data_IF_948754736253
#
_entry.id   IF_948754736253
#
_cell.length_a   1.000
_cell.length_b   1.000
_cell.length_c   1.000
_cell.angle_alpha   90.00
_cell.angle_beta   90.00
_cell.angle_gamma   90.00
#
_symmetry.space_group_name_H-M   'P 1'
#
loop_
_entity.id
_entity.type
_entity.pdbx_description
1 polymer ?
#
# COMPACT_ATOMS: atom_id res chain seq x y z
N UNK A 1 12.15 16.60 2.19
CA UNK A 1 11.33 16.83 1.64
C UNK A 1 10.58 14.86 1.56
N UNK A 2 9.17 14.67 2.01
CA UNK A 2 9.08 13.68 1.96
C UNK A 2 8.67 12.66 0.51
N UNK A 3 8.95 11.54 0.44
CA UNK A 3 8.70 10.84 -0.73
C UNK A 3 7.12 10.01 -0.78
N UNK A 4 6.63 9.95 -1.49
CA UNK A 4 5.08 8.85 -1.37
C UNK A 4 5.58 7.68 -2.46
N UNK A 5 5.40 6.67 -1.68
CA UNK A 5 5.38 4.95 -2.05
C UNK A 5 4.71 4.72 -2.07
N UNK A 6 3.68 4.42 -2.94
CA UNK A 6 3.19 2.88 -3.03
C UNK A 6 3.82 1.62 -2.86
N UNK A 7 3.85 1.12 -2.00
CA UNK A 7 4.17 -0.34 -0.76
C UNK A 7 3.46 -0.62 0.22
N UNK A 8 4.08 -1.17 0.99
CA UNK A 8 3.88 -1.82 2.14
C UNK A 8 3.45 -3.05 2.95
N UNK A 9 3.71 -4.20 1.80
CA UNK A 9 4.07 -4.39 0.33
C UNK A 9 2.69 -4.33 -0.60
N UNK A 10 2.98 -3.54 -1.67
CA UNK A 10 1.70 -3.68 -2.99
C UNK A 10 1.66 -5.06 -3.15
N UNK A 11 0.84 -5.82 -3.07
CA UNK A 11 0.20 -7.32 -3.20
C UNK A 11 -0.18 -7.15 -4.37
N UNK A 12 0.14 -7.73 -5.47
CA UNK A 12 -1.01 -7.81 -6.50
C UNK A 12 -0.59 -8.85 -7.69
N UNK A 13 -2.07 -9.90 -8.22
CA UNK A 13 -1.62 -10.20 -9.20
C UNK A 13 -1.57 -10.45 -10.45
N UNK A 14 -0.74 -11.71 -11.43
CA UNK A 14 0.08 -11.46 -12.55
C UNK A 14 -0.92 -10.24 -13.48
N UNK A 15 -2.25 -10.35 -13.27
CA UNK A 15 -3.45 -9.41 -14.23
C UNK A 15 -3.43 -8.53 -13.52
N UNK A 16 -2.87 -7.78 -12.54
CA UNK A 16 -2.68 -6.48 -11.79
C UNK A 16 -4.19 -6.19 -10.45
N UNK A 17 -4.46 -7.63 -10.53
CA UNK A 17 -5.80 -7.32 -9.45
C UNK A 17 -4.79 -7.33 -8.10
N UNK A 18 -5.93 -6.23 -7.15
CA UNK A 18 -5.52 -6.26 -5.85
C UNK A 18 -6.45 -6.40 -4.78
N UNK A 19 -7.63 -6.65 -5.16
CA UNK A 19 -8.90 -7.01 -4.63
C UNK A 19 -8.54 -8.04 -3.52
N UNK A 20 -9.34 -8.30 -2.31
CA UNK A 20 -9.37 -9.05 -1.43
C UNK A 20 -8.30 -10.13 -1.38
N UNK A 21 -6.69 -9.85 -1.15
CA UNK A 21 -6.03 -10.83 -1.04
C UNK A 21 -6.27 -11.87 0.10
N UNK A 22 -6.55 -11.18 1.25
CA UNK A 22 -7.05 -12.31 2.09
C UNK A 22 -8.30 -13.35 2.30
N UNK A 23 -8.64 -12.41 1.50
CA UNK A 23 -10.12 -13.41 1.57
C UNK A 23 -11.46 -12.92 2.57
N UNK A 24 -11.24 -12.00 3.21
CA UNK A 24 -12.20 -11.47 3.85
C UNK A 24 -13.03 -10.46 4.09
N UNK A 25 -12.92 -9.66 2.08
CA UNK A 25 -14.59 -9.21 1.96
C UNK A 25 -15.37 -9.64 0.81
N UNK A 26 -15.14 -11.02 0.64
CA UNK A 26 -16.12 -11.81 -0.20
C UNK A 26 -15.93 -11.76 -1.29
N UNK A 27 -14.95 -11.59 -2.07
CA UNK A 27 -14.68 -11.59 -3.37
C UNK A 27 -14.22 -13.18 -3.84
N UNK A 28 -15.07 -13.68 -4.99
CA UNK A 28 -15.17 -14.94 -5.46
C UNK A 28 -13.65 -15.41 -5.02
N UNK A 29 -12.35 -14.84 -5.72
CA UNK A 29 -11.10 -15.19 -6.22
C UNK A 29 -10.42 -14.71 -4.73
N UNK A 30 -10.78 -14.32 -3.77
CA UNK A 30 -10.23 -13.78 -2.40
C UNK A 30 -9.57 -14.69 -1.93
N UNK A 31 -8.35 -14.27 -1.12
CA UNK A 31 -7.56 -15.63 -0.38
C UNK A 31 -6.46 -15.76 -1.08
N UNK A 32 -6.63 -15.29 -2.63
CA UNK A 32 -5.00 -15.46 -3.24
C UNK A 32 -3.87 -15.16 -2.47
N UNK A 33 -3.57 -14.22 -1.61
CA UNK A 33 -2.36 -13.91 -1.03
C UNK A 33 -1.41 -15.23 -0.52
N UNK A 34 -2.60 -16.18 0.65
CA UNK A 34 -1.93 -16.95 1.73
C UNK A 34 -1.68 -18.45 -0.05
N UNK A 35 -2.82 -18.59 -0.78
CA UNK A 35 -3.11 -19.75 -1.89
C UNK A 35 -2.13 -20.17 -2.74
N UNK A 36 -1.03 -18.45 -3.11
CA UNK A 36 -0.55 -18.24 -4.19
C UNK A 36 1.27 -18.11 -3.46
N UNK A 37 0.89 -17.56 -2.29
CA UNK A 37 2.20 -16.87 -2.00
C UNK A 37 3.32 -18.04 -0.92
N UNK A 38 2.34 -19.23 -0.64
CA UNK A 38 2.71 -20.87 -0.19
C UNK A 38 4.50 -20.60 1.19
N UNK A 39 5.14 -21.04 1.23
CA UNK A 39 6.50 -20.88 1.51
C UNK A 39 6.94 -19.66 1.24
N UNK A 40 6.71 -18.89 0.36
CA UNK A 40 7.34 -17.92 0.53
C UNK A 40 6.96 -16.86 1.03
N UNK A 41 6.04 -16.93 1.91
CA UNK A 41 5.32 -15.59 2.81
C UNK A 41 6.12 -15.53 4.29
N UNK A 42 7.16 -16.56 4.20
CA UNK A 42 7.85 -15.89 5.56
C UNK A 42 9.05 -15.30 4.96
N UNK A 43 10.09 -15.29 3.69
CA UNK A 43 10.48 -14.16 3.32
C UNK A 43 9.79 -12.94 2.73
N UNK A 44 8.57 -12.89 2.45
CA UNK A 44 7.47 -11.50 2.49
C UNK A 44 7.24 -11.09 3.81
N UNK A 45 7.22 -11.79 4.64
CA UNK A 45 7.14 -11.31 6.14
C UNK A 45 8.39 -10.62 6.44
N UNK A 46 9.04 -10.58 5.92
CA UNK A 46 10.55 -9.89 5.69
C UNK A 46 10.74 -8.82 5.24
N UNK A 47 10.45 -9.06 4.09
CA UNK A 47 10.27 -7.74 3.51
C UNK A 47 9.15 -6.67 4.17
N UNK A 48 8.04 -7.21 4.57
CA UNK A 48 7.22 -6.29 4.81
C UNK A 48 7.62 -5.45 6.58
N UNK A 49 8.27 -6.68 6.80
CA UNK A 49 9.21 -5.51 8.36
C UNK A 49 10.38 -4.64 7.90
N UNK A 50 11.15 -4.84 7.12
CA UNK A 50 11.89 -4.26 6.34
C UNK A 50 11.37 -2.78 5.76
N UNK A 51 10.38 -2.67 5.03
CA UNK A 51 9.67 -1.76 4.55
C UNK A 51 8.95 -0.74 5.29
N UNK A 52 8.58 -1.40 6.66
CA UNK A 52 7.93 -0.50 7.31
C UNK A 52 8.99 -0.23 8.59
N UNK A 53 10.19 -0.66 8.38
CA UNK A 53 11.45 0.28 9.38
C UNK A 53 11.67 1.17 9.08
N UNK A 54 11.76 1.09 7.08
CA UNK A 54 12.21 2.26 6.51
C UNK A 54 11.35 3.17 6.27
N UNK A 55 9.49 2.99 6.33
CA UNK A 55 8.93 4.00 6.08
C UNK A 55 8.78 5.44 7.62
N UNK A 56 8.94 6.21 7.20
CA UNK A 56 8.68 7.10 8.00
C UNK A 56 7.15 7.47 8.84
N UNK A 57 6.72 7.60 7.99
CA UNK A 57 4.83 7.43 8.19
C UNK A 57 3.88 6.61 6.85
N UNK A 58 2.70 5.97 7.35
CA UNK A 58 1.70 5.59 6.70
C UNK A 58 0.48 6.94 6.12
N UNK A 59 0.35 6.52 5.03
CA UNK A 59 -0.42 7.33 4.33
C UNK A 59 -1.99 6.32 4.26
N UNK A 60 -2.94 6.10 4.64
CA UNK A 60 -4.15 5.53 4.34
C UNK A 60 -5.45 5.85 3.80
N UNK A 61 -6.20 5.41 3.20
CA UNK A 61 -7.65 5.58 2.79
C UNK A 61 -8.12 4.70 3.72
N UNK A 62 -9.22 5.32 4.36
CA UNK A 62 -10.04 5.12 5.12
C UNK A 62 -10.65 3.42 5.51
N UNK A 63 -10.83 3.01 4.64
CA UNK A 63 -11.07 1.47 4.67
C UNK A 63 -9.78 0.28 5.32
N UNK A 64 -8.66 1.09 4.19
CA UNK A 64 -7.22 0.10 4.74
C UNK A 64 -7.03 0.70 6.17
N UNK A 65 -6.92 2.08 6.82
CA UNK A 65 -7.08 2.44 7.83
C UNK A 65 -8.01 1.37 9.28
N UNK A 66 -8.92 0.90 8.78
CA UNK A 66 -10.05 0.62 9.67
C UNK A 66 -9.78 -1.14 8.99
N UNK A 67 -9.30 -1.53 8.27
CA UNK A 67 -8.75 -3.09 8.13
C UNK A 67 -7.62 -3.15 8.92
N UNK A 68 -6.02 -2.38 8.83
CA UNK A 68 -5.25 -2.22 9.49
C UNK A 68 -4.82 -2.15 11.22
N UNK A 69 -5.57 -1.30 11.27
CA UNK A 69 -6.26 -0.89 12.46
C UNK A 69 -6.93 -2.21 13.38
N UNK A 70 -7.70 -3.07 13.13
CA UNK A 70 -8.51 -4.19 13.11
C UNK A 70 -7.02 -4.98 13.33
N UNK A 71 -6.29 -5.20 12.67
CA UNK A 71 -5.51 -6.58 12.66
C UNK A 71 -4.25 -6.26 13.50
N UNK A 72 -3.83 -4.84 13.56
CA UNK A 72 -2.41 -4.50 14.18
C UNK A 72 -2.52 -4.16 15.84
N UNK A 73 -3.67 -3.56 16.01
CA UNK A 73 -3.72 -2.68 17.10
C UNK A 73 -3.14 -3.78 18.66
N UNK A 74 -3.93 -4.65 18.59
CA UNK A 74 -3.61 -6.14 19.88
C UNK A 74 -2.59 -6.68 19.30
N UNK A 75 -1.75 -7.13 18.32
CA UNK A 75 -0.70 -7.78 18.36
C UNK A 75 0.96 -6.83 18.66
N UNK A 76 1.50 -7.96 19.24
CA UNK A 76 2.78 -8.24 19.04
C UNK A 76 4.12 -8.18 18.65
N UNK A 77 5.23 -7.93 18.84
CA UNK A 77 5.97 -8.45 17.91
C UNK A 77 6.67 -6.97 17.04
N UNK A 78 8.05 -7.42 16.22
CA UNK A 78 8.96 -6.45 16.01
C UNK A 78 7.72 -5.81 14.72
N UNK A 79 6.49 -6.38 13.78
CA UNK A 79 6.27 -5.63 12.91
C UNK A 79 5.15 -4.77 13.38
N UNK A 80 4.22 -5.15 14.25
CA UNK A 80 3.24 -4.42 14.78
C UNK A 80 3.54 -3.44 15.72
N UNK A 81 4.95 -3.71 16.94
CA UNK A 81 5.06 -2.87 17.29
C UNK A 81 5.65 -1.44 16.38
N UNK A 82 6.28 -1.57 15.19
CA UNK A 82 6.52 -0.59 13.91
C UNK A 82 4.92 0.22 13.78
N UNK A 83 4.19 -0.67 13.56
CA UNK A 83 3.17 -0.18 12.89
C UNK A 83 2.01 0.71 13.90
N UNK A 84 2.29 0.07 15.05
CA UNK A 84 1.59 0.49 16.54
C UNK A 84 2.26 2.02 16.43
N UNK A 85 3.21 2.23 16.17
CA UNK A 85 4.42 3.22 16.63
C UNK A 85 4.72 4.41 15.89
N UNK A 86 4.43 4.09 14.29
CA UNK A 86 4.85 4.95 13.27
C UNK A 86 3.46 5.70 13.76
N UNK A 87 3.51 7.37 12.94
CA UNK A 87 2.61 7.92 12.45
C UNK A 87 1.64 7.76 11.20
N UNK A 88 0.42 7.63 11.74
CA UNK A 88 -0.51 7.60 10.12
C UNK A 88 -1.02 8.47 9.91
N UNK A 89 -1.46 8.98 8.39
CA UNK A 89 -1.76 10.36 8.21
C UNK A 89 -3.63 9.35 7.49
N UNK A 90 -4.35 9.66 7.90
CA UNK A 90 -5.68 8.74 7.37
C UNK A 90 -6.54 9.84 6.87
N UNK A 91 -6.67 9.64 5.04
CA UNK A 91 -7.00 10.66 3.80
C UNK A 91 -9.15 10.13 4.19
N UNK A 92 -10.04 11.31 4.94
CA UNK A 92 -11.39 10.90 4.94
C UNK A 92 -12.12 12.24 5.09
N UNK A 93 -12.91 12.26 4.72
CA UNK A 93 -13.84 13.20 5.38
C UNK A 93 -14.75 12.95 6.41
N UNK A 94 -15.18 11.47 6.91
CA UNK A 94 -16.01 10.53 7.51
C UNK A 94 -15.57 10.01 8.62
N UNK A 95 -14.53 9.81 9.10
CA UNK A 95 -13.85 9.60 10.11
C UNK A 95 -13.34 9.98 10.73
N UNK A 96 -14.34 10.05 12.47
CA UNK A 96 -14.07 11.36 13.33
C UNK A 96 -12.98 11.09 14.63
N UNK A 97 -13.07 9.88 14.80
CA UNK A 97 -12.49 9.63 16.00
C UNK A 97 -11.41 8.17 15.57
N UNK A 98 -9.92 8.39 15.26
CA UNK A 98 -9.39 7.42 15.18
C UNK A 98 -8.75 6.72 16.54
N UNK A 99 -9.11 5.64 16.07
CA UNK A 99 -8.21 5.02 17.54
C UNK A 99 -7.15 4.32 17.69
N UNK A 100 -6.88 4.11 16.43
CA UNK A 100 -5.42 3.84 16.06
C UNK A 100 -4.17 4.54 16.54
N UNK A 101 -3.65 4.51 17.61
CA UNK A 101 -2.19 5.17 17.86
C UNK A 101 -1.63 5.74 17.24
N UNK A 102 -1.41 7.61 17.02
CA UNK A 102 -0.47 7.93 16.32
C UNK A 102 -1.26 8.21 14.61
N UNK A 103 -2.77 8.12 14.95
CA UNK A 103 -3.54 8.54 13.48
C UNK A 103 -4.16 9.68 13.47
N UNK A 104 -3.54 10.93 12.64
CA UNK A 104 -4.26 12.19 11.94
C UNK A 104 -5.09 11.88 11.05
N UNK A 105 -6.07 12.50 10.72
CA UNK A 105 -7.23 12.66 9.69
C UNK A 105 -6.72 13.61 8.84
N UNK A 106 -6.84 13.45 7.79
CA UNK A 106 -6.52 14.65 6.78
C UNK A 106 -8.57 14.44 6.46
N UNK A 107 -8.47 15.98 6.00
CA UNK A 107 -9.84 16.04 5.47
C UNK A 107 -10.52 17.09 4.56
N UNK A 108 -9.09 17.29 4.35
CA UNK A 108 -9.14 18.70 3.39
C UNK A 108 -8.91 17.61 1.68
N UNK A 109 -9.28 19.09 0.79
CA UNK A 109 -8.55 18.55 -0.54
C UNK A 109 -7.60 17.54 -0.34
N UNK A 110 -7.15 16.23 -1.07
CA UNK A 110 -6.37 15.14 -0.95
C UNK A 110 -5.60 15.70 -1.61
N UNK A 111 -5.14 16.45 -2.35
CA UNK A 111 -3.86 17.04 -3.58
C UNK A 111 -3.19 17.65 -2.27
N UNK A 112 -3.82 18.64 -1.68
CA UNK A 112 -3.06 20.12 -1.14
C UNK A 112 -2.57 19.64 0.18
N UNK A 113 -3.39 18.47 0.94
CA UNK A 113 -3.16 18.03 2.52
C UNK A 113 -1.86 16.71 1.76
N UNK A 114 -1.60 15.97 0.95
CA UNK A 114 -0.86 15.14 0.69
C UNK A 114 0.38 16.12 0.30
N UNK A 115 0.27 17.12 -0.17
CA UNK A 115 1.90 18.09 -1.09
C UNK A 115 2.15 18.67 0.52
N UNK A 116 1.28 19.20 1.37
CA UNK A 116 1.87 19.66 2.60
C UNK A 116 2.32 18.99 3.12
N UNK A 117 2.27 17.13 3.82
CA UNK A 117 2.23 16.26 3.88
C UNK A 117 3.88 15.93 3.49
N UNK A 118 3.71 16.25 2.11
CA UNK A 118 5.49 15.90 1.77
C UNK A 118 6.26 16.81 2.11
N UNK A 119 5.78 18.01 2.56
CA UNK A 119 6.66 19.11 3.08
C UNK A 119 7.15 19.07 4.69
N UNK A 120 6.13 18.64 5.52
CA UNK A 120 6.28 18.30 6.41
C UNK A 120 7.35 16.86 7.03
N UNK A 121 6.92 15.61 6.39
CA UNK A 121 7.37 14.68 6.87
C UNK A 121 9.13 14.55 5.94
N UNK A 122 10.38 14.11 6.76
CA UNK A 122 11.32 13.82 5.96
C UNK A 122 11.02 12.41 5.72
N UNK A 123 11.45 11.62 4.86
CA UNK A 123 11.50 10.49 4.31
C UNK A 123 10.40 9.72 3.62
N UNK A 124 10.27 8.32 3.61
CA UNK A 124 9.38 7.67 2.73
C UNK A 124 8.18 7.46 3.29
N UNK A 125 7.21 8.35 2.93
CA UNK A 125 5.00 8.56 3.42
C UNK A 125 5.10 7.08 2.32
N UNK A 126 4.79 6.26 3.38
CA UNK A 126 3.78 4.97 2.48
C UNK A 126 2.67 4.24 2.13
N UNK A 127 2.14 4.27 1.20
CA UNK A 127 0.81 3.87 0.72
C UNK A 127 0.63 2.64 0.92
N UNK A 128 0.00 1.83 2.18
CA UNK A 128 -0.14 0.38 1.89
C UNK A 128 -1.30 0.33 1.33
N UNK A 129 -1.83 -0.79 0.32
CA UNK A 129 -3.28 -1.67 0.23
C UNK A 129 -4.66 -0.33 -0.37
N UNK A 130 -4.24 1.21 0.35
CA UNK A 130 -5.15 2.06 -0.33
C UNK A 130 -5.05 2.45 -2.16
N UNK A 131 -5.51 1.15 -2.68
CA UNK A 131 -5.53 1.53 -4.01
C UNK A 131 -5.87 2.71 -4.82
N UNK A 132 -7.02 2.88 -4.14
CA UNK A 132 -8.26 4.17 -4.79
C UNK A 132 -7.82 5.34 -4.36
N UNK A 133 -6.96 5.57 -3.19
CA UNK A 133 -5.92 6.88 -3.50
C UNK A 133 -4.83 6.72 -4.00
N UNK A 134 -4.19 5.86 -4.42
CA UNK A 134 -3.14 5.60 -4.95
C UNK A 134 -3.29 5.82 -6.40
N UNK A 135 -4.31 5.98 -6.77
CA UNK A 135 -4.92 6.15 -8.35
C UNK A 135 -5.01 7.15 -8.29
N UNK A 136 -5.65 8.17 -7.06
CA UNK A 136 -5.62 9.80 -7.03
C UNK A 136 -4.16 10.44 -7.13
N UNK A 137 -3.35 9.39 -6.47
CA UNK A 137 -1.81 10.40 -5.93
C UNK A 137 -1.40 10.50 -7.42
N UNK A 138 -1.56 9.16 -7.78
CA UNK A 138 -0.93 8.83 -9.22
C UNK A 138 -1.41 10.02 -10.42
N UNK A 139 -2.36 10.13 -10.38
CA UNK A 139 -3.53 11.30 -11.50
C UNK A 139 -2.56 12.86 -11.34
N UNK A 140 -2.01 13.12 -10.06
CA UNK A 140 -1.83 14.11 -9.85
C UNK A 140 -0.19 14.46 -9.37
N UNK A 141 0.54 13.27 -9.85
CA UNK A 141 1.85 13.12 -10.21
C UNK A 141 2.77 13.42 -8.27
N UNK A 142 1.92 13.14 -7.45
CA UNK A 142 2.14 12.40 -6.45
C UNK A 142 3.18 11.83 -5.89
N UNK A 143 2.88 10.12 -6.53
CA UNK A 143 3.73 9.51 -6.29
C UNK A 143 5.03 9.00 -6.86
N UNK A 144 6.51 8.81 -5.74
CA UNK A 144 7.49 9.23 -6.55
C UNK A 144 8.24 7.95 -6.72
N UNK A 145 7.32 6.91 -6.35
CA UNK A 145 7.63 5.21 -6.57
C UNK A 145 6.89 4.46 -5.90
N UNK A 146 6.86 2.73 -6.79
CA UNK A 146 5.77 1.93 -6.94
C UNK A 146 6.82 1.10 -6.23
N UNK A 147 6.21 0.39 -6.05
CA UNK A 147 7.03 -1.19 -5.02
C UNK A 147 5.81 -2.08 -5.07
N UNK A 148 6.44 -3.78 -5.77
CA UNK A 148 5.05 -4.21 -6.18
C UNK A 148 5.92 -5.59 -5.70
N UNK A 149 4.76 -6.61 -5.14
CA UNK A 149 4.74 -7.95 -4.91
C UNK A 149 3.98 -8.67 -5.96
N UNK A 150 4.08 -8.92 -6.58
CA UNK A 150 3.86 -9.68 -8.16
C UNK A 150 3.73 -11.21 -7.39
N UNK A 151 2.16 -11.69 -7.08
CA UNK A 151 2.00 -13.28 -7.34
C UNK A 151 1.63 -13.87 -8.43
N UNK A 152 2.29 -14.93 -8.29
CA UNK A 152 1.99 -15.90 -9.65
C UNK A 152 0.43 -16.75 -9.68
N UNK A 153 -0.16 -15.80 -10.02
CA UNK A 153 -1.73 -16.01 -10.10
C UNK A 153 -2.07 -14.82 -11.12
N UNK A 154 -3.27 -15.29 -12.05
CA UNK A 154 -4.23 -14.96 -12.40
C UNK A 154 -5.38 -15.12 -12.15
N UNK A 155 -6.20 -14.08 -11.72
CA UNK A 155 -7.66 -14.11 -11.06
C UNK A 155 -8.48 -13.76 -12.02
N UNK A 156 -8.47 -13.21 -13.68
CA UNK A 156 -9.54 -12.97 -14.61
C UNK A 156 -10.30 -11.99 -14.23
N UNK A 157 -11.06 -11.55 -12.81
CA UNK A 157 -11.90 -10.48 -12.18
C UNK A 157 -11.45 -9.79 -11.04
N UNK A 158 -12.12 -8.97 -10.84
CA UNK A 158 -11.74 -8.04 -9.73
C UNK A 158 -11.26 -6.49 -9.87
N UNK A 159 -10.82 -6.06 -8.90
CA UNK A 159 -10.44 -4.62 -9.16
C UNK A 159 -8.77 -4.74 -8.91
N UNK A 160 -8.24 -4.14 -10.00
CA UNK A 160 -7.00 -3.51 -10.29
C UNK A 160 -6.51 -2.40 -10.15
N UNK A 161 -4.98 -2.76 -9.56
CA UNK A 161 -4.08 -1.92 -8.94
C UNK A 161 -4.87 -0.21 -9.78
N UNK A 162 -4.58 -0.56 -11.50
CA UNK A 162 -4.53 0.58 -11.94
C UNK A 162 -5.88 0.82 -13.15
N UNK A 163 -6.56 0.50 -12.57
CA UNK A 163 -7.98 0.20 -13.21
C UNK A 163 -8.60 1.20 -14.07
N UNK A 164 -9.84 0.48 -14.80
CA UNK A 164 -10.47 1.73 -15.98
C UNK A 164 -11.18 2.78 -15.33
N UNK A 165 -11.77 2.65 -14.16
CA UNK A 165 -12.94 3.19 -14.19
C UNK A 165 -11.38 5.35 -13.11
N UNK A 166 -11.61 5.67 -14.46
CA UNK A 166 -10.43 7.26 -14.01
C UNK A 166 -8.99 6.96 -13.51
N UNK A 167 -8.62 5.36 -14.30
CA UNK A 167 -6.77 5.84 -14.93
C UNK A 167 -5.66 5.86 -13.87
N UNK A 168 -4.90 6.65 -14.21
CA UNK A 168 -3.54 7.15 -13.45
C UNK A 168 -3.50 8.52 -14.13
N UNK A 169 -4.60 9.09 -15.13
CA UNK A 169 -4.63 10.28 -16.04
C UNK A 169 -4.11 10.46 -17.60
N UNK A 170 -3.66 9.18 -17.96
CA UNK A 170 -2.93 8.97 -19.28
C UNK A 170 -1.77 7.78 -18.95
N UNK A 171 -0.81 7.74 -20.36
CA UNK A 171 0.34 6.85 -20.37
C UNK A 171 1.29 8.07 -18.83
N UNK A 172 1.94 6.98 -18.43
CA UNK A 172 2.77 7.23 -17.22
C UNK A 172 3.88 6.34 -17.61
N UNK A 173 4.73 6.70 -18.01
CA UNK A 173 6.36 6.22 -18.05
C UNK A 173 6.80 5.84 -16.68
N UNK A 174 7.59 4.46 -16.23
CA UNK A 174 8.05 4.50 -15.21
C UNK A 174 9.26 3.93 -15.40
N UNK A 175 10.59 3.83 -14.54
CA UNK A 175 11.85 3.25 -14.62
C UNK A 175 12.14 1.89 -13.74
N UNK A 176 12.48 1.05 -14.25
CA UNK A 176 12.71 0.29 -12.86
C UNK A 176 13.96 0.41 -12.69
N UNK A 177 13.67 0.36 -10.84
CA UNK A 177 15.01 0.69 -10.18
C UNK A 177 15.53 -0.73 -9.48
N UNK A 178 14.46 -1.41 -8.80
CA UNK A 178 14.78 -2.66 -8.59
C UNK A 178 13.96 -4.54 -9.05
N UNK A 179 14.52 -4.95 -9.24
CA UNK A 179 14.04 -6.41 -9.60
C UNK A 179 14.45 -7.47 -8.86
N UNK A 180 14.07 -8.20 -8.29
CA UNK A 180 14.71 -9.29 -7.69
C UNK A 180 13.26 -10.69 -6.85
N UNK A 181 13.74 -11.39 -6.78
CA UNK A 181 12.44 -12.64 -6.23
C UNK A 181 12.16 -12.41 -4.82
N UNK A 182 10.99 -13.04 -4.53
CA UNK A 182 10.88 -13.00 -3.07
C UNK A 182 10.96 -14.82 -2.67
N UNK A 183 11.53 -15.64 -2.01
CA UNK A 183 11.58 -17.09 -2.38
C UNK A 183 11.55 -17.55 -3.89
N UNK A 184 11.29 -18.42 -3.99
CA UNK A 184 10.66 -18.72 -5.38
C UNK A 184 9.96 -18.25 -6.48
N UNK A 185 8.88 -18.12 -5.77
CA UNK A 185 7.89 -17.91 -6.88
C UNK A 185 7.31 -16.16 -6.56
N UNK A 186 7.38 -15.42 -5.85
CA UNK A 186 7.03 -13.98 -5.76
C UNK A 186 8.03 -12.76 -6.54
N UNK A 187 7.68 -11.74 -7.41
CA UNK A 187 8.39 -10.81 -7.76
C UNK A 187 8.36 -9.58 -7.28
N UNK A 188 9.54 -9.19 -6.78
CA UNK A 188 9.61 -7.98 -5.94
C UNK A 188 10.26 -6.51 -7.17
N UNK A 189 9.31 -5.79 -7.16
CA UNK A 189 9.53 -4.83 -8.49
C UNK A 189 9.40 -3.86 -7.95
N UNK A 190 10.58 -2.91 -7.99
CA UNK A 190 10.46 -1.15 -7.76
C UNK A 190 10.63 -0.37 -9.11
N UNK A 191 9.64 0.57 -9.20
CA UNK A 191 9.67 1.47 -10.29
C UNK A 191 9.81 2.82 -9.60
N UNK A 192 10.30 3.87 -10.28
CA UNK A 192 10.85 5.10 -9.93
C UNK A 192 9.44 6.08 -10.78
N UNK A 193 8.54 6.76 -10.52
CA UNK A 193 7.84 8.02 -11.61
C UNK A 193 8.72 9.19 -11.64
N UNK A 194 9.01 9.58 -12.34
CA UNK A 194 9.81 10.73 -12.89
C UNK A 194 8.83 11.93 -13.64
#
# INVERSE_FOLDING_TARGET
>A
MGKIVMSGPQNVSLDGVVQDPDGAEGFPSGGWFTRSGGADLQEWAEVALDEARGAAAWLLGRRSYEFFGARWRTRTGALADRLNGMPKYVVSSTLRDPDWTNSTVLRGDVVAEVTTLKREVDGEIVVPASYRLGRTLLRHDLVDELRLVVFPVVLGAGERLFGDAGGTGGTRPMRIVEARTIGAGLAFLTYRLG
#
